data_IF_945084310332
#
_entry.id   IF_945084310332
#
_cell.length_a   1.000
_cell.length_b   1.000
_cell.length_c   1.000
_cell.angle_alpha   90.00
_cell.angle_beta   90.00
_cell.angle_gamma   90.00
#
_symmetry.space_group_name_H-M   'P 1'
#
loop_
_entity.id
_entity.type
_entity.pdbx_description
1 polymer ?
#
# COMPACT_ATOMS: atom_id res chain seq x y z
N UNK A 1 -1.44 19.86 40.84
CA UNK A 1 -0.46 19.67 40.18
C UNK A 1 -0.81 18.65 38.82
N UNK A 2 -0.30 19.61 37.60
CA UNK A 2 -0.74 18.82 36.75
C UNK A 2 0.13 18.09 35.85
N UNK A 3 -0.17 17.01 35.85
CA UNK A 3 0.27 15.39 35.14
C UNK A 3 0.30 15.83 32.98
N UNK A 4 1.15 16.67 33.28
CA UNK A 4 0.85 17.40 31.51
C UNK A 4 1.79 15.49 31.09
N UNK A 5 0.99 14.46 30.81
CA UNK A 5 1.12 13.66 29.87
C UNK A 5 2.34 13.71 28.88
N UNK A 6 3.68 13.61 28.99
CA UNK A 6 4.22 13.80 27.66
C UNK A 6 4.12 12.86 26.19
N UNK A 7 4.00 13.78 25.38
CA UNK A 7 4.05 12.98 24.08
C UNK A 7 4.02 11.52 23.84
N UNK A 8 5.66 11.31 24.60
CA UNK A 8 5.73 10.20 24.66
C UNK A 8 5.34 8.99 25.38
N UNK A 9 5.15 9.21 27.00
CA UNK A 9 3.87 8.56 27.44
C UNK A 9 2.56 8.27 26.95
N UNK A 10 2.36 9.33 26.17
CA UNK A 10 0.96 8.92 25.33
C UNK A 10 1.06 7.75 24.33
N UNK A 11 2.44 7.74 23.65
CA UNK A 11 2.86 7.10 22.62
C UNK A 11 2.86 5.58 23.38
N UNK A 12 3.56 5.68 24.34
CA UNK A 12 3.87 4.29 24.82
C UNK A 12 2.45 3.62 25.76
N UNK A 13 1.84 4.22 26.04
CA UNK A 13 0.26 3.88 26.54
C UNK A 13 -0.64 2.98 24.96
N UNK A 14 -1.06 4.28 24.15
CA UNK A 14 -1.52 3.76 22.96
C UNK A 14 -0.63 2.13 22.34
N UNK A 15 0.59 2.36 22.42
CA UNK A 15 1.18 1.05 22.01
C UNK A 15 1.18 -0.01 23.12
N UNK A 16 1.13 -0.04 24.16
CA UNK A 16 0.44 -0.86 25.54
C UNK A 16 -0.98 -1.42 24.83
N UNK A 17 -1.92 -0.52 24.46
CA UNK A 17 -3.09 -1.04 24.30
C UNK A 17 -3.41 -1.43 22.84
N UNK A 18 -2.34 -1.09 22.01
CA UNK A 18 -3.01 -1.97 20.58
C UNK A 18 -1.68 -3.74 20.73
N UNK A 19 -1.31 -3.64 21.48
CA UNK A 19 -0.98 -5.22 22.12
C UNK A 19 -1.77 -5.64 22.91
N UNK A 20 -2.84 -5.35 23.68
CA UNK A 20 -3.66 -5.82 24.09
C UNK A 20 -4.96 -6.29 23.42
N UNK A 21 -5.20 -5.03 22.25
CA UNK A 21 -6.04 -5.27 21.46
C UNK A 21 -5.93 -6.60 20.59
N UNK A 22 -4.87 -6.83 19.73
CA UNK A 22 -4.09 -7.81 19.04
C UNK A 22 -4.45 -8.91 20.36
N UNK A 23 -3.58 -8.98 21.26
CA UNK A 23 -3.92 -10.48 22.04
C UNK A 23 -5.25 -10.78 22.08
N UNK A 24 -6.49 -9.71 22.06
CA UNK A 24 -7.59 -10.42 22.02
C UNK A 24 -8.19 -10.90 20.48
N UNK A 25 -7.69 -10.15 19.50
CA UNK A 25 -7.86 -10.60 18.30
C UNK A 25 -7.76 -12.20 18.03
N UNK A 26 -6.16 -12.24 18.24
CA UNK A 26 -5.78 -13.70 18.63
C UNK A 26 -6.17 -14.95 19.65
N UNK A 27 -6.69 -14.10 20.62
CA UNK A 27 -7.46 -15.11 21.44
C UNK A 27 -8.62 -15.63 20.91
N UNK A 28 -9.36 -14.84 19.85
CA UNK A 28 -10.85 -14.73 19.46
C UNK A 28 -10.41 -15.57 17.85
N UNK A 29 -9.55 -15.30 17.46
CA UNK A 29 -8.75 -16.28 16.53
C UNK A 29 -8.98 -17.74 16.58
N UNK A 30 -8.06 -17.90 17.64
CA UNK A 30 -8.09 -19.66 18.30
C UNK A 30 -9.61 -20.32 18.37
N UNK A 31 -10.17 -19.05 18.88
CA UNK A 31 -11.87 -19.92 18.95
C UNK A 31 -12.04 -20.58 17.27
N UNK A 32 -12.89 -19.77 16.57
CA UNK A 32 -12.26 -19.69 15.04
C UNK A 32 -11.82 -20.78 14.64
N UNK A 33 -10.29 -21.06 14.88
CA UNK A 33 -9.27 -22.42 14.65
C UNK A 33 -9.61 -23.87 15.13
N UNK A 34 -10.06 -23.58 16.26
CA UNK A 34 -10.54 -24.52 17.61
C UNK A 34 -12.12 -24.98 16.79
N UNK A 35 -13.00 -24.41 16.22
CA UNK A 35 -14.14 -24.76 15.30
C UNK A 35 -14.14 -24.91 13.72
N UNK A 36 -13.66 -25.90 13.28
CA UNK A 36 -12.72 -26.85 11.88
C UNK A 36 -12.26 -25.61 11.20
N UNK A 37 -11.72 -24.83 11.86
CA UNK A 37 -11.77 -23.70 11.13
C UNK A 37 -12.07 -22.79 10.01
N UNK A 38 -13.32 -23.05 10.22
CA UNK A 38 -14.54 -21.71 9.50
C UNK A 38 -14.15 -20.73 9.04
N UNK A 39 -13.24 -19.87 10.02
CA UNK A 39 -12.13 -18.26 9.89
C UNK A 39 -13.72 -17.63 9.81
N UNK A 40 -13.15 -16.39 9.44
CA UNK A 40 -14.08 -14.85 10.07
C UNK A 40 -15.36 -15.15 8.38
N UNK A 41 -15.20 -15.95 7.60
CA UNK A 41 -15.83 -15.75 6.42
C UNK A 41 -17.37 -16.85 5.55
N UNK A 42 -16.32 -18.51 7.00
CA UNK A 42 -16.73 -19.83 6.21
C UNK A 42 -18.47 -19.80 6.84
N UNK A 43 -18.85 -20.49 5.55
CA UNK A 43 -20.62 -20.88 5.98
C UNK A 43 -20.81 -21.76 7.00
N UNK A 44 -21.75 -21.32 7.52
CA UNK A 44 -22.49 -22.22 9.22
C UNK A 44 -23.72 -22.40 8.61
N UNK A 45 -24.05 -22.76 7.93
CA UNK A 45 -24.95 -23.81 6.80
C UNK A 45 -24.16 -25.07 6.20
N UNK A 46 -24.71 -26.26 6.84
CA UNK A 46 -24.60 -27.08 5.63
C UNK A 46 -24.94 -27.58 4.15
N UNK A 47 -25.22 -28.37 3.43
CA UNK A 47 -25.66 -27.86 1.91
C UNK A 47 -26.85 -27.82 1.77
N UNK A 48 -27.49 -28.64 2.81
CA UNK A 48 -28.87 -28.59 3.24
C UNK A 48 -29.72 -27.41 4.29
N UNK A 49 -29.11 -26.27 4.17
CA UNK A 49 -29.26 -25.10 4.88
C UNK A 49 -29.81 -25.27 6.25
N UNK A 50 -29.02 -25.98 7.28
CA UNK A 50 -29.35 -26.89 8.26
C UNK A 50 -28.13 -25.88 9.10
N UNK A 51 -28.12 -25.29 10.53
CA UNK A 51 -27.33 -25.14 11.09
C UNK A 51 -26.27 -26.21 10.95
N UNK A 52 -24.72 -26.08 11.20
CA UNK A 52 -23.57 -27.14 11.14
C UNK A 52 -23.70 -27.72 12.12
N UNK A 53 -24.08 -29.22 12.35
CA UNK A 53 -23.84 -29.95 14.09
C UNK A 53 -22.10 -29.65 14.68
N UNK A 54 -21.22 -29.66 13.65
CA UNK A 54 -19.89 -30.11 13.85
C UNK A 54 -19.33 -28.58 14.35
N UNK A 55 -20.09 -27.79 14.51
CA UNK A 55 -19.30 -26.40 15.27
C UNK A 55 -20.33 -25.99 16.04
N UNK A 56 -19.76 -25.22 17.05
CA UNK A 56 -20.62 -24.12 18.04
C UNK A 56 -20.39 -22.90 17.23
N UNK A 57 -22.10 -22.57 16.70
CA UNK A 57 -22.57 -21.83 15.51
C UNK A 57 -22.41 -20.47 16.52
N UNK A 58 -22.68 -20.42 17.90
CA UNK A 58 -22.90 -19.42 18.75
C UNK A 58 -21.19 -19.12 19.14
N UNK A 59 -20.77 -19.51 19.44
CA UNK A 59 -19.31 -18.97 19.31
C UNK A 59 -18.28 -18.55 18.27
N UNK A 60 -18.58 -19.05 17.22
CA UNK A 60 -18.17 -18.96 16.02
C UNK A 60 -18.77 -17.46 15.42
N UNK A 61 -20.01 -17.53 15.52
CA UNK A 61 -20.86 -16.09 15.42
C UNK A 61 -20.24 -14.58 16.20
N UNK A 62 -20.15 -15.08 17.77
CA UNK A 62 -19.57 -14.07 18.96
C UNK A 62 -18.36 -13.97 18.67
N UNK A 63 -17.38 -14.79 18.00
CA UNK A 63 -16.14 -14.49 18.33
C UNK A 63 -15.89 -13.55 16.81
N UNK A 64 -16.42 -13.75 15.79
CA UNK A 64 -16.36 -13.28 14.23
C UNK A 64 -16.97 -11.59 14.72
N UNK A 65 -17.96 -11.57 15.21
CA UNK A 65 -18.59 -10.27 15.95
C UNK A 65 -17.44 -9.37 16.62
N UNK A 66 -16.90 -10.12 17.69
CA UNK A 66 -15.84 -9.54 18.78
C UNK A 66 -14.55 -8.78 17.76
N UNK A 67 -14.00 -10.11 16.76
CA UNK A 67 -13.06 -9.56 16.01
C UNK A 67 -13.44 -8.73 15.19
N UNK A 68 -14.58 -8.41 14.33
CA UNK A 68 -14.58 -7.03 13.75
C UNK A 68 -14.43 -6.22 14.60
N UNK A 69 -15.06 -5.82 15.54
CA UNK A 69 -14.94 -4.81 16.40
C UNK A 69 -13.81 -4.34 17.15
N UNK A 70 -12.83 -5.03 17.15
CA UNK A 70 -11.07 -5.58 17.70
C UNK A 70 -10.98 -4.90 16.69
N UNK A 71 -11.05 -4.95 15.39
CA UNK A 71 -10.39 -4.85 14.06
C UNK A 71 -10.46 -3.18 13.82
N UNK A 72 -11.68 -3.07 14.01
CA UNK A 72 -12.01 -1.36 13.91
C UNK A 72 -11.50 -0.43 14.59
N UNK A 73 -11.42 -0.67 16.36
CA UNK A 73 -10.95 -0.44 16.97
C UNK A 73 -9.23 -0.16 16.94
N UNK A 74 -8.55 -1.18 16.44
CA UNK A 74 -7.14 -1.23 16.36
C UNK A 74 -6.85 -0.38 15.13
N UNK A 75 -8.12 -0.43 14.21
CA UNK A 75 -7.98 0.71 13.21
C UNK A 75 -7.25 1.74 13.70
N UNK A 76 -8.36 2.40 14.48
CA UNK A 76 -8.23 3.62 15.03
C UNK A 76 -7.67 3.94 15.79
N UNK A 77 -7.32 2.74 16.62
CA UNK A 77 -6.35 3.47 17.44
C UNK A 77 -4.84 3.05 16.64
N UNK A 78 -4.11 2.89 15.59
CA UNK A 78 -3.19 2.48 14.59
C UNK A 78 -3.28 4.53 13.99
N UNK A 79 -4.18 4.73 13.56
CA UNK A 79 -4.41 5.97 13.05
C UNK A 79 -4.26 7.57 14.34
N UNK A 80 -4.42 7.21 15.16
CA UNK A 80 -3.97 8.04 16.46
C UNK A 80 -3.05 7.65 16.96
N UNK A 81 -1.90 6.74 17.09
CA UNK A 81 -0.61 6.07 17.35
C UNK A 81 0.29 7.35 15.63
N UNK A 82 -0.17 7.22 14.47
CA UNK A 82 0.71 7.69 13.33
C UNK A 82 0.57 9.07 13.56
N UNK A 83 -0.73 9.80 14.26
CA UNK A 83 -0.48 11.24 14.04
C UNK A 83 -0.15 11.90 15.42
N UNK A 84 0.25 11.09 15.89
CA UNK A 84 1.08 11.22 17.75
C UNK A 84 2.60 11.15 17.08
N UNK A 85 2.87 10.22 16.71
CA UNK A 85 4.38 9.92 15.84
C UNK A 85 4.68 11.07 15.08
N UNK A 86 3.77 11.54 13.73
CA UNK A 86 4.21 12.71 13.43
C UNK A 86 4.40 13.94 13.87
N UNK A 87 3.65 13.94 14.64
CA UNK A 87 3.68 15.38 15.71
C UNK A 87 4.93 15.34 16.74
N UNK A 88 5.46 14.62 17.00
CA UNK A 88 6.37 13.82 17.06
C UNK A 88 7.75 14.12 16.89
N UNK A 89 7.60 13.70 15.32
CA UNK A 89 8.87 13.81 14.55
C UNK A 89 8.90 15.45 14.27
N UNK A 90 8.07 15.86 13.97
CA UNK A 90 8.02 17.41 13.76
C UNK A 90 8.05 18.43 14.40
N UNK A 91 8.45 18.09 15.73
CA UNK A 91 8.78 18.88 16.97
C UNK A 91 10.36 18.20 17.01
N UNK A 92 10.57 17.77 16.29
CA UNK A 92 11.96 16.80 16.88
C UNK A 92 12.84 17.64 15.50
N UNK A 93 12.22 17.40 14.26
CA UNK A 93 12.36 18.20 13.42
C UNK A 93 12.64 19.87 13.49
N UNK A 94 11.87 19.96 14.07
CA UNK A 94 12.05 21.27 14.63
C UNK A 94 13.42 22.55 15.10
N UNK A 95 13.69 20.86 15.72
CA UNK A 95 14.52 21.27 17.09
C UNK A 95 16.11 20.97 16.34
N UNK A 96 15.77 19.81 15.89
CA UNK A 96 17.43 18.85 15.02
C UNK A 96 16.99 18.92 13.74
N UNK A 97 17.17 18.98 12.73
CA UNK A 97 16.93 18.50 11.43
C UNK A 97 17.86 17.52 10.87
N UNK A 98 18.94 17.14 11.39
CA UNK A 98 19.65 15.95 11.02
C UNK A 98 19.33 14.54 11.48
N UNK A 99 18.72 14.45 12.38
CA UNK A 99 17.75 13.63 13.21
C UNK A 99 16.96 12.58 11.92
N UNK A 100 15.92 13.65 11.67
CA UNK A 100 14.98 13.12 10.82
C UNK A 100 15.42 12.14 9.71
N UNK A 101 16.44 12.76 9.04
CA UNK A 101 17.13 12.11 7.85
C UNK A 101 17.32 10.24 7.98
N UNK A 102 17.89 9.96 9.36
CA UNK A 102 18.26 8.92 9.55
C UNK A 102 17.03 7.96 10.33
N UNK A 103 15.65 8.64 11.06
CA UNK A 103 14.87 7.56 10.70
C UNK A 103 13.59 7.21 9.80
N UNK A 104 13.75 8.05 8.96
CA UNK A 104 13.31 8.11 7.28
C UNK A 104 13.32 7.09 6.49
N UNK A 105 15.04 6.33 7.00
CA UNK A 105 15.88 5.09 6.17
C UNK A 105 15.12 3.83 6.84
N UNK A 106 14.83 3.43 7.76
CA UNK A 106 14.31 2.38 8.83
C UNK A 106 12.98 1.43 8.14
N UNK A 107 11.72 2.64 8.29
CA UNK A 107 10.46 2.49 7.79
C UNK A 107 10.42 1.44 6.05
N UNK A 108 10.97 0.42 6.19
CA UNK A 108 10.50 -0.05 4.45
C UNK A 108 9.86 -1.46 4.83
N UNK A 109 9.91 -2.29 6.08
CA UNK A 109 9.09 -3.02 6.12
C UNK A 109 8.16 -3.52 7.13
N UNK A 110 7.11 -3.27 6.70
CA UNK A 110 5.82 -3.59 7.36
C UNK A 110 4.41 -3.47 6.09
N UNK A 111 4.33 -4.46 5.65
CA UNK A 111 3.27 -5.72 5.18
C UNK A 111 1.81 -4.14 4.81
N UNK A 112 1.69 -3.75 3.23
CA UNK A 112 0.82 -3.33 2.80
C UNK A 112 0.05 -3.92 2.18
N UNK A 113 -1.30 -4.67 2.69
CA UNK A 113 -2.42 -5.02 1.93
C UNK A 113 -3.46 -4.37 2.17
N UNK A 114 -3.94 -3.79 0.92
CA UNK A 114 -5.09 -3.37 1.01
C UNK A 114 -6.11 -2.19 1.68
N UNK A 115 -5.91 -0.81 0.83
CA UNK A 115 -6.99 -0.46 1.06
C UNK A 115 -7.84 0.93 1.33
N UNK A 116 -7.36 2.26 0.66
CA UNK A 116 -8.17 3.43 0.69
C UNK A 116 -7.81 4.48 0.90
N UNK A 117 -7.70 5.75 -0.02
CA UNK A 117 -7.67 7.15 0.02
C UNK A 117 -5.80 7.90 0.29
N UNK A 118 -5.32 7.76 -0.61
CA UNK A 118 -4.58 8.56 -0.80
C UNK A 118 -4.72 10.46 -0.43
N UNK A 119 -4.44 10.80 0.24
CA UNK A 119 -4.32 12.20 0.58
C UNK A 119 -2.50 12.68 1.18
N UNK A 120 -1.72 11.59 0.91
CA UNK A 120 -0.42 11.87 1.89
C UNK A 120 0.06 12.60 0.94
N UNK A 121 0.04 12.67 -0.83
CA UNK A 121 1.20 12.84 -1.78
C UNK A 121 1.04 14.46 -2.24
N UNK A 122 1.21 15.14 -1.54
CA UNK A 122 1.14 16.76 -1.55
C UNK A 122 2.64 17.41 -2.17
N UNK A 123 3.17 15.99 -2.62
CA UNK A 123 4.64 16.54 -3.42
C UNK A 123 3.69 16.70 -5.02
N UNK A 124 4.58 17.45 -5.95
CA UNK A 124 4.33 17.60 -7.30
C UNK A 124 5.12 16.15 -7.79
N UNK A 125 4.02 15.01 -7.47
CA UNK A 125 4.94 13.36 -8.30
C UNK A 125 5.95 13.62 -9.72
N UNK A 126 7.11 14.15 -9.89
CA UNK A 126 7.75 14.48 -11.27
C UNK A 126 7.42 13.52 -12.18
N UNK A 127 6.98 13.84 -13.34
CA UNK A 127 7.72 12.67 -14.24
C UNK A 127 8.56 12.31 -14.31
N UNK A 128 8.98 10.66 -14.67
CA UNK A 128 10.36 10.76 -15.05
C UNK A 128 10.35 10.19 -16.46
N UNK A 129 8.91 9.89 -17.40
CA UNK A 129 9.02 9.30 -18.50
C UNK A 129 7.99 9.53 -19.47
N UNK A 130 8.05 9.76 -20.47
CA UNK A 130 6.75 9.92 -21.00
C UNK A 130 5.96 8.86 -22.05
N UNK A 131 5.09 8.58 -22.39
CA UNK A 131 4.73 7.60 -22.98
C UNK A 131 4.51 8.28 -24.93
N UNK A 132 5.86 8.09 -26.01
CA UNK A 132 5.94 8.79 -26.85
C UNK A 132 4.72 7.45 -27.85
N UNK A 133 4.78 6.34 -27.86
CA UNK A 133 4.07 5.69 -28.70
C UNK A 133 3.76 4.63 -27.91
N UNK A 134 2.50 3.45 -28.18
CA UNK A 134 2.26 2.50 -28.09
C UNK A 134 1.78 1.55 -28.91
N UNK A 135 2.45 0.21 -29.26
CA UNK A 135 2.05 -0.81 -30.13
C UNK A 135 0.10 -1.31 -29.73
N UNK A 136 -0.23 -1.69 -31.02
CA UNK A 136 -1.29 -2.46 -30.75
C UNK A 136 -1.11 -3.66 -29.95
N UNK A 137 -1.62 -4.19 -29.18
CA UNK A 137 -1.37 -5.94 -28.59
C UNK A 137 -0.90 -6.09 -27.74
N UNK A 138 0.16 -4.88 -27.65
CA UNK A 138 1.03 -4.60 -26.55
C UNK A 138 0.62 -5.04 -24.99
N UNK A 139 1.70 -5.82 -24.33
CA UNK A 139 1.64 -5.71 -23.06
C UNK A 139 1.44 -4.20 -22.49
N UNK A 140 1.79 -3.05 -22.80
CA UNK A 140 1.57 -1.77 -22.37
C UNK A 140 -0.17 -1.01 -22.70
N UNK A 141 -0.75 -1.71 -24.16
CA UNK A 141 -1.87 -1.15 -24.71
C UNK A 141 -2.93 -2.23 -23.62
N UNK A 142 -2.30 -3.31 -23.39
CA UNK A 142 -3.65 -4.63 -22.60
C UNK A 142 -3.30 -3.75 -20.79
N UNK A 143 -2.59 -2.85 -20.51
CA UNK A 143 -2.44 -1.81 -19.46
C UNK A 143 -3.11 -1.27 -19.27
N UNK A 144 -3.41 -0.28 -20.46
CA UNK A 144 -4.26 0.93 -20.94
C UNK A 144 -3.34 1.80 -20.56
N UNK A 145 -2.21 1.92 -20.96
CA UNK A 145 -1.05 3.08 -21.36
C UNK A 145 -1.82 3.70 -22.55
N UNK A 146 -1.58 5.13 -22.62
CA UNK A 146 -1.71 5.88 -24.11
C UNK A 146 -0.69 6.51 -23.67
N UNK A 147 -0.82 6.95 -25.25
CA UNK A 147 0.60 8.17 -25.90
C UNK A 147 -0.05 9.04 -25.03
N UNK A 148 1.08 9.75 -24.67
CA UNK A 148 1.05 11.23 -23.76
C UNK A 148 0.72 11.21 -22.34
N UNK A 149 0.61 9.66 -21.98
CA UNK A 149 0.69 9.60 -20.42
C UNK A 149 2.04 10.00 -19.79
N UNK A 150 2.20 10.98 -18.79
CA UNK A 150 3.20 11.01 -17.98
C UNK A 150 3.58 10.41 -16.96
N UNK A 151 4.45 9.18 -16.70
CA UNK A 151 4.75 7.70 -15.91
C UNK A 151 5.32 8.97 -14.72
N UNK A 152 4.52 8.74 -13.84
CA UNK A 152 5.25 9.21 -12.69
C UNK A 152 5.89 7.98 -11.46
N UNK A 153 5.69 6.93 -11.49
CA UNK A 153 6.21 5.69 -10.52
C UNK A 153 6.32 4.41 -11.72
N UNK A 154 7.14 3.89 -11.86
CA UNK A 154 7.59 2.33 -12.63
C UNK A 154 8.41 1.45 -11.77
N UNK A 155 7.40 0.67 -11.02
CA UNK A 155 7.17 -0.22 -10.13
C UNK A 155 8.47 0.21 -8.92
N UNK A 156 9.43 -0.24 -9.34
CA UNK A 156 10.54 0.66 -7.85
C UNK A 156 11.25 1.97 -8.33
N UNK A 157 11.48 2.08 -9.65
CA UNK A 157 11.61 3.43 -10.25
C UNK A 157 10.46 4.60 -9.85
N UNK A 158 11.04 5.63 -9.30
CA UNK A 158 10.06 6.62 -8.69
C UNK A 158 11.02 8.13 -9.13
N UNK A 159 10.37 9.37 -9.39
CA UNK A 159 11.16 10.77 -9.24
C UNK A 159 12.09 10.88 -8.44
N UNK A 160 12.42 10.03 -6.95
CA UNK A 160 13.48 10.51 -6.50
C UNK A 160 14.49 9.38 -6.69
N UNK A 161 14.57 8.10 -7.31
CA UNK A 161 15.11 7.13 -7.73
C UNK A 161 16.30 7.26 -9.64
N UNK A 162 15.23 7.81 -10.04
CA UNK A 162 15.39 7.75 -11.71
C UNK A 162 16.37 8.91 -11.77
N UNK A 163 17.64 8.42 -12.52
CA UNK A 163 18.45 8.96 -12.67
C UNK A 163 18.49 9.27 -14.09
N UNK A 164 17.54 9.44 -14.92
CA UNK A 164 17.53 10.21 -16.39
C UNK A 164 17.79 9.21 -17.15
N UNK A 165 18.07 7.68 -16.63
CA UNK A 165 18.44 6.56 -17.66
C UNK A 165 17.69 5.81 -18.08
N UNK A 166 16.85 5.44 -18.51
CA UNK A 166 16.11 4.33 -19.61
C UNK A 166 16.16 3.36 -19.80
N UNK A 167 17.53 2.60 -19.04
CA UNK A 167 18.39 1.41 -18.91
C UNK A 167 17.59 1.14 -17.19
N UNK A 168 17.53 1.84 -16.76
CA UNK A 168 16.92 1.46 -15.32
C UNK A 168 15.28 0.77 -15.35
N UNK A 169 14.60 1.31 -16.20
CA UNK A 169 13.24 0.90 -16.44
C UNK A 169 13.50 -0.57 -17.27
N UNK A 170 14.24 -0.72 -18.21
CA UNK A 170 14.71 -1.68 -19.08
C UNK A 170 14.98 -2.91 -17.99
N UNK A 171 15.90 -2.79 -17.12
CA UNK A 171 15.91 -3.45 -16.13
C UNK A 171 15.17 -4.32 -15.06
N UNK A 172 14.40 -3.16 -14.80
CA UNK A 172 12.75 -3.22 -13.68
C UNK A 172 11.60 -4.56 -14.63
N UNK A 173 11.83 -4.15 -16.08
CA UNK A 173 10.98 -5.06 -16.75
C UNK A 173 11.33 -6.20 -17.33
N UNK A 174 13.12 -6.53 -17.06
CA UNK A 174 13.21 -7.70 -17.50
C UNK A 174 13.43 -8.74 -16.04
N UNK A 175 13.63 -7.96 -14.70
CA UNK A 175 13.56 -8.54 -13.90
C UNK A 175 12.47 -8.87 -13.27
N UNK A 176 10.95 -8.13 -13.70
CA UNK A 176 9.45 -8.47 -13.89
C UNK A 176 9.10 -8.94 -15.36
N UNK A 177 9.59 -9.89 -15.59
CA UNK A 177 9.09 -10.78 -16.82
C UNK A 177 8.07 -11.48 -16.33
N UNK A 178 7.16 -11.51 -16.83
CA UNK A 178 5.33 -12.26 -16.68
C UNK A 178 4.76 -11.74 -14.71
N UNK A 179 5.46 -10.57 -14.26
CA UNK A 179 5.03 -10.02 -13.28
C UNK A 179 4.22 -9.04 -13.24
N UNK A 180 3.76 -8.63 -11.71
CA UNK A 180 2.74 -7.11 -11.95
C UNK A 180 3.07 -6.24 -11.91
N UNK A 181 4.18 -4.98 -12.54
CA UNK A 181 4.35 -4.01 -12.28
C UNK A 181 3.62 -3.04 -12.22
N UNK A 182 3.53 -2.24 -11.26
CA UNK A 182 2.61 -0.73 -10.82
C UNK A 182 3.18 0.28 -11.37
N UNK A 183 2.04 0.89 -12.17
CA UNK A 183 2.45 2.08 -12.91
C UNK A 183 1.47 3.24 -12.17
N UNK A 184 2.34 4.25 -11.65
CA UNK A 184 1.09 5.75 -11.53
C UNK A 184 2.03 6.49 -12.56
N UNK A 185 0.54 6.81 -13.74
CA UNK A 185 0.83 7.89 -14.89
C UNK A 185 -0.10 8.89 -14.58
N UNK A 186 -0.11 10.21 -15.30
CA UNK A 186 -0.78 11.18 -15.00
C UNK A 186 -1.19 11.58 -16.53
N UNK A 187 -2.56 11.27 -16.70
CA UNK A 187 -3.26 11.89 -17.95
C UNK A 187 -3.91 12.88 -18.16
N UNK A 188 -3.88 13.98 -18.79
CA UNK A 188 -4.81 15.14 -18.76
C UNK A 188 -4.95 15.90 -17.30
N UNK A 189 -4.25 16.22 -16.27
CA UNK A 189 -4.40 16.38 -15.32
C UNK A 189 -4.75 15.59 -14.00
N UNK A 190 -4.84 14.29 -14.56
CA UNK A 190 -5.37 12.54 -13.34
C UNK A 190 -4.76 12.12 -13.18
N UNK A 191 -4.64 11.78 -11.95
CA UNK A 191 -3.46 10.21 -11.64
C UNK A 191 -3.98 8.98 -11.80
N UNK A 192 -3.78 8.50 -12.59
CA UNK A 192 -4.02 6.57 -12.59
C UNK A 192 -2.86 6.12 -12.62
N UNK A 193 -3.43 4.57 -11.61
CA UNK A 193 -2.83 3.39 -11.02
C UNK A 193 -3.15 2.54 -11.73
N UNK A 194 -2.09 1.69 -12.91
CA UNK A 194 -2.11 1.11 -13.63
C UNK A 194 -1.66 -0.16 -13.56
N UNK A 195 -1.56 -1.69 -13.91
CA UNK A 195 -1.06 -2.98 -13.37
C UNK A 195 -0.27 -2.95 -15.02
N UNK A 196 0.65 -2.93 -15.45
CA UNK A 196 1.14 -3.93 -16.33
C UNK A 196 1.83 -5.20 -16.59
N UNK A 197 1.81 -5.98 -16.74
CA UNK A 197 2.55 -7.05 -16.82
C UNK A 197 3.97 -7.71 -18.15
N UNK A 198 5.08 -7.41 -17.91
CA UNK A 198 6.17 -7.15 -18.99
C UNK A 198 5.82 -8.77 -19.54
N UNK A 199 5.79 -8.77 -20.83
CA UNK A 199 5.93 -10.29 -21.08
C UNK A 199 6.46 -10.01 -22.70
N UNK A 200 6.64 -11.25 -23.40
CA UNK A 200 7.12 -12.02 -24.55
C UNK A 200 5.86 -11.33 -25.66
N UNK A 201 5.78 -10.67 -26.57
CA UNK A 201 4.51 -10.50 -28.13
C UNK A 201 5.33 -10.07 -28.81
N UNK A 202 4.29 -10.03 -29.81
CA UNK A 202 4.37 -10.74 -31.33
C UNK A 202 5.77 -9.18 -31.89
N UNK A 203 5.91 -7.68 -31.19
CA UNK A 203 6.46 -6.84 -31.41
C UNK A 203 8.28 -7.09 -30.82
N UNK A 204 8.95 -6.00 -30.41
CA UNK A 204 10.04 -6.19 -30.07
C UNK A 204 10.41 -5.58 -28.49
N UNK A 205 11.04 -6.19 -28.04
CA UNK A 205 10.72 -6.15 -26.07
C UNK A 205 9.64 -6.99 -25.35
N UNK A 206 9.66 -6.17 -24.39
CA UNK A 206 8.71 -6.87 -23.52
C UNK A 206 7.51 -5.62 -22.64
N UNK A 207 7.16 -4.40 -23.37
CA UNK A 207 6.24 -3.54 -23.50
C UNK A 207 5.70 -2.84 -24.38
N UNK A 208 6.28 -3.42 -25.22
CA UNK A 208 6.03 -2.63 -26.45
C UNK A 208 5.48 -1.24 -26.66
N UNK A 209 5.99 -0.22 -25.54
CA UNK A 209 5.60 1.18 -25.61
C UNK A 209 6.92 1.69 -25.90
N UNK A 210 7.30 2.81 -26.88
CA UNK A 210 8.60 3.91 -26.49
C UNK A 210 8.15 5.36 -25.58
N UNK A 211 8.83 5.11 -24.72
CA UNK A 211 8.96 5.80 -23.81
C UNK A 211 10.13 6.77 -23.60
N UNK A 212 9.80 8.05 -23.92
CA UNK A 212 11.17 9.47 -23.63
C UNK A 212 10.91 10.02 -22.40
N UNK A 213 12.33 10.39 -22.23
CA UNK A 213 12.24 11.56 -20.58
C UNK A 213 11.40 12.81 -21.32
N UNK A 214 10.69 13.15 -20.32
CA UNK A 214 9.95 14.45 -20.02
C UNK A 214 10.45 15.55 -21.09
N UNK A 215 10.55 16.25 -21.52
CA UNK A 215 11.11 17.65 -21.84
C UNK A 215 11.06 18.73 -20.72
N UNK A 216 12.04 19.15 -20.45
CA UNK A 216 12.66 19.90 -19.61
C UNK A 216 11.16 21.09 -19.66
N UNK A 217 10.54 20.96 -18.44
CA UNK A 217 9.47 21.99 -18.38
C UNK A 217 10.15 23.08 -18.51
N UNK A 218 9.93 23.91 -19.71
CA UNK A 218 10.15 25.58 -19.37
C UNK A 218 9.17 26.71 -18.74
N UNK A 219 9.42 26.77 -17.25
CA UNK A 219 9.06 27.59 -16.71
C UNK A 219 8.37 28.80 -17.20
N UNK A 220 6.99 29.22 -16.78
CA UNK A 220 6.66 30.47 -17.51
C UNK A 220 5.54 30.27 -15.96
#
# INVERSE_FOLDING_TARGET
MDTGITTKERLERLMAAKKQLEGQISKNGQILAANDNVGMSGSLVDLEGFPRNDIDIYQVRQARQTIICLQNDHKELMNQIQSLLNQYHSEIATTDPELVNRASALDLDSDRSQGGANLADLAPARAIVVVNLVSPDSPAEKAGLCVGDAILRFGSVNSNNFKGDLGQIGEVVRNMQNQNVQLKVKRAEQQLDLILVPKTWSGRGLLGCNIVLPPEAMEH
#
